data_IF_461152434931
#
_entry.id   IF_461152434931
#
_cell.length_a   1.000
_cell.length_b   1.000
_cell.length_c   1.000
_cell.angle_alpha   90.00
_cell.angle_beta   90.00
_cell.angle_gamma   90.00
#
_symmetry.space_group_name_H-M   'P 1'
#
loop_
_entity.id
_entity.type
_entity.pdbx_description
1 polymer ?
#
# COMPACT_ATOMS: atom_id res chain seq x y z
N UNK A 1 1.44 -14.06 -3.32
CA UNK A 1 2.04 -12.98 -4.27
C UNK A 1 0.73 -12.61 -5.68
N UNK A 2 -0.19 -12.81 -5.76
CA UNK A 2 -1.07 -12.69 -7.09
C UNK A 2 -1.29 -11.45 -7.21
N UNK A 3 -1.39 -10.39 -6.15
CA UNK A 3 -1.52 -8.97 -6.04
C UNK A 3 -0.40 -8.33 -7.16
N UNK A 4 1.24 -8.62 -6.23
CA UNK A 4 1.61 -7.78 -7.34
C UNK A 4 2.05 -8.20 -8.55
N UNK A 5 1.92 -9.53 -8.83
CA UNK A 5 1.79 -10.01 -10.40
C UNK A 5 1.05 -9.00 -11.09
N UNK A 6 -0.48 -8.67 -10.53
CA UNK A 6 -1.42 -8.26 -11.15
C UNK A 6 -1.17 -6.69 -11.52
N UNK A 7 -0.51 -6.40 -10.39
CA UNK A 7 0.03 -4.76 -10.61
C UNK A 7 1.27 -4.48 -12.02
N UNK A 8 1.71 -5.80 -11.94
CA UNK A 8 2.92 -5.64 -12.94
C UNK A 8 2.44 -5.70 -13.99
N UNK A 9 1.21 -6.59 -14.24
CA UNK A 9 0.50 -7.01 -15.49
C UNK A 9 -0.29 -5.49 -15.97
N UNK A 10 -0.57 -4.97 -14.95
CA UNK A 10 -1.23 -3.49 -14.72
C UNK A 10 -0.72 -2.44 -15.74
N UNK A 11 0.36 -2.71 -14.98
CA UNK A 11 1.59 -1.47 -15.24
C UNK A 11 2.16 -1.53 -16.78
N UNK A 12 2.33 -2.63 -17.52
CA UNK A 12 2.74 -3.58 -18.56
C UNK A 12 1.40 -2.83 -19.92
N UNK A 13 0.46 -3.05 -19.30
CA UNK A 13 -0.96 -3.33 -20.14
C UNK A 13 -1.03 -1.54 -20.13
N UNK A 14 -0.94 -0.49 -19.12
CA UNK A 14 -1.72 0.71 -19.36
C UNK A 14 -0.36 1.56 -18.85
N UNK A 15 0.52 2.42 -19.81
CA UNK A 15 1.51 3.14 -19.31
C UNK A 15 0.79 4.44 -18.75
N UNK A 16 -0.02 4.75 -18.62
CA UNK A 16 -0.62 6.01 -17.86
C UNK A 16 -1.19 5.40 -16.56
N UNK A 17 -1.87 4.04 -15.72
CA UNK A 17 -1.77 3.78 -15.13
C UNK A 17 -0.47 3.92 -14.31
N UNK A 18 0.73 3.38 -15.02
CA UNK A 18 2.12 3.35 -13.96
C UNK A 18 2.69 4.84 -14.42
N UNK A 19 2.54 5.77 -15.02
CA UNK A 19 2.80 6.81 -15.22
C UNK A 19 1.97 7.63 -13.52
N UNK A 20 1.34 7.98 -13.27
CA UNK A 20 0.11 8.09 -12.57
C UNK A 20 0.69 7.29 -11.38
N UNK A 21 0.74 5.89 -10.97
CA UNK A 21 1.39 5.19 -10.11
C UNK A 21 2.62 5.79 -9.53
N UNK A 22 3.98 5.83 -10.21
CA UNK A 22 5.46 6.42 -9.93
C UNK A 22 4.95 7.56 -9.27
N UNK A 23 4.10 8.59 -10.25
CA UNK A 23 3.74 10.15 -9.59
C UNK A 23 3.20 10.06 -8.33
N UNK A 24 2.33 9.27 -7.80
CA UNK A 24 1.80 9.20 -6.67
C UNK A 24 3.06 8.73 -5.41
N UNK A 25 3.65 7.60 -6.19
CA UNK A 25 5.17 7.31 -5.09
C UNK A 25 5.98 8.35 -5.11
N UNK A 26 6.13 9.00 -6.11
CA UNK A 26 6.95 10.12 -5.70
C UNK A 26 6.41 11.22 -4.64
N UNK A 27 5.67 11.75 -4.82
CA UNK A 27 4.66 12.76 -4.49
C UNK A 27 4.77 12.34 -2.40
N UNK A 28 4.01 10.51 -2.51
CA UNK A 28 4.55 10.40 -0.98
C UNK A 28 5.64 10.06 -0.18
N UNK A 29 6.98 10.27 -1.28
CA UNK A 29 8.03 10.06 -0.43
C UNK A 29 8.27 11.40 -0.22
N UNK A 30 8.23 12.37 -1.27
CA UNK A 30 8.51 14.11 -1.23
C UNK A 30 7.70 14.77 -0.02
N UNK A 31 6.61 14.42 -0.09
CA UNK A 31 5.94 14.54 1.71
C UNK A 31 6.48 13.96 2.79
N UNK A 32 7.25 13.10 2.84
CA UNK A 32 8.04 12.57 4.00
C UNK A 32 7.16 11.69 4.39
N UNK A 33 5.93 10.74 3.76
CA UNK A 33 5.33 9.62 4.20
C UNK A 33 5.40 8.25 4.18
N UNK A 34 6.73 8.48 3.53
CA UNK A 34 7.41 6.50 3.15
C UNK A 34 9.08 7.57 2.95
N UNK A 35 9.82 6.50 3.23
CA UNK A 35 11.68 6.57 2.86
C UNK A 35 11.59 4.99 2.54
N UNK A 36 13.10 5.29 1.65
CA UNK A 36 14.06 4.21 1.54
C UNK A 36 14.33 3.41 2.37
N UNK A 37 13.94 2.12 2.39
CA UNK A 37 14.79 1.52 3.57
C UNK A 37 15.67 0.99 3.34
N UNK A 38 16.84 1.11 3.76
CA UNK A 38 18.04 0.49 3.73
C UNK A 38 18.63 -1.03 4.69
N UNK A 39 19.41 -1.32 4.35
CA UNK A 39 20.01 -2.77 4.37
C UNK A 39 19.09 -3.24 5.72
N UNK A 40 17.91 -4.63 5.70
CA UNK A 40 17.38 -5.01 7.23
C UNK A 40 18.44 -4.98 7.85
N UNK A 41 18.63 -4.97 9.35
CA UNK A 41 19.32 -5.53 10.53
C UNK A 41 19.13 -6.90 10.21
N UNK A 42 19.76 -7.80 10.96
CA UNK A 42 18.87 -8.75 11.33
C UNK A 42 17.80 -8.71 12.21
N UNK A 43 18.01 -8.08 13.20
CA UNK A 43 16.71 -7.57 14.31
C UNK A 43 15.66 -7.11 13.70
N UNK A 44 16.12 -6.06 12.26
CA UNK A 44 14.91 -5.76 11.49
C UNK A 44 14.02 -6.34 10.65
N UNK A 45 14.40 -7.30 10.20
CA UNK A 45 13.79 -8.66 9.22
C UNK A 45 13.04 -9.70 10.35
N UNK A 46 13.60 -9.99 11.46
CA UNK A 46 12.48 -10.38 12.52
C UNK A 46 11.33 -9.81 12.69
N UNK A 47 11.18 -8.40 12.91
CA UNK A 47 9.67 -7.67 12.82
C UNK A 47 9.23 -7.49 11.40
N UNK A 48 9.77 -7.32 10.26
CA UNK A 48 9.03 -6.73 9.36
C UNK A 48 8.19 -6.93 8.38
N UNK A 49 7.44 -6.13 8.24
CA UNK A 49 6.04 -6.94 7.74
C UNK A 49 5.66 -5.96 6.65
N UNK A 50 5.71 -6.57 5.11
CA UNK A 50 5.54 -5.88 3.76
C UNK A 50 4.04 -5.84 3.25
N UNK A 51 3.60 -4.77 3.37
CA UNK A 51 2.26 -4.23 2.86
C UNK A 51 2.31 -4.56 1.92
N UNK A 52 1.21 -4.98 0.86
CA UNK A 52 0.97 -5.02 -0.75
C UNK A 52 0.41 -3.55 -0.76
N UNK A 53 0.68 -2.86 -1.90
CA UNK A 53 -0.05 -1.95 -2.12
C UNK A 53 -0.29 -2.01 -3.78
N UNK A 54 -1.75 -1.64 -4.21
CA UNK A 54 -2.22 -1.04 -5.31
C UNK A 54 -2.75 -0.31 -5.69
N UNK A 55 -2.62 0.44 -6.95
CA UNK A 55 -3.54 1.52 -7.88
C UNK A 55 -4.98 1.36 -8.05
N UNK A 56 -6.03 2.27 -7.48
CA UNK A 56 -7.25 2.14 -7.98
C UNK A 56 -7.84 3.86 -9.08
N UNK A 57 -7.84 3.45 -10.04
CA UNK A 57 -8.08 4.21 -10.94
C UNK A 57 -9.60 4.62 -10.40
N UNK A 58 -10.08 6.09 -10.30
CA UNK A 58 -10.87 6.93 -9.96
C UNK A 58 -11.39 7.96 -11.05
N UNK A 59 -12.00 7.59 -12.60
CA UNK A 59 -11.71 9.25 -13.62
C UNK A 59 -12.79 10.11 -12.97
N UNK A 60 -13.25 10.02 -12.25
CA UNK A 60 -14.81 10.79 -12.11
C UNK A 60 -13.58 11.48 -10.61
N UNK A 61 -12.79 11.15 -10.36
CA UNK A 61 -11.79 12.06 -8.91
C UNK A 61 -11.73 13.41 -10.06
N UNK A 62 -11.98 14.41 -8.71
CA UNK A 62 -11.09 16.01 -8.91
C UNK A 62 -10.25 16.02 -8.62
N UNK A 63 -9.83 15.61 -8.19
CA UNK A 63 -8.05 16.11 -7.53
C UNK A 63 -7.08 14.64 -8.26
N UNK A 64 -6.88 13.83 -7.89
CA UNK A 64 -6.28 12.74 -8.35
C UNK A 64 -7.17 11.67 -8.75
N UNK A 65 -6.43 11.28 -10.07
CA UNK A 65 -7.08 10.23 -11.20
C UNK A 65 -6.80 8.74 -10.84
N UNK A 66 -5.57 8.50 -9.66
CA UNK A 66 -5.17 7.66 -9.10
C UNK A 66 -4.82 7.65 -7.76
N UNK A 67 -5.68 6.81 -6.86
CA UNK A 67 -5.33 6.58 -5.10
C UNK A 67 -4.45 5.25 -4.95
N UNK A 68 -3.58 5.23 -4.58
CA UNK A 68 -2.90 3.70 -3.85
C UNK A 68 -3.41 3.23 -2.66
N UNK A 69 -3.64 2.32 -1.99
CA UNK A 69 -4.27 1.43 -1.61
C UNK A 69 -2.91 0.55 -0.63
N UNK A 70 -2.97 0.59 0.43
CA UNK A 70 -1.99 -0.18 1.39
C UNK A 70 -3.29 -1.64 1.85
N UNK A 71 -2.66 -2.42 1.78
CA UNK A 71 -3.85 -3.77 2.00
C UNK A 71 -2.99 -4.47 3.61
N UNK A 72 -3.57 -3.92 4.26
CA UNK A 72 -2.99 -4.30 5.70
C UNK A 72 -3.74 -6.10 6.21
N UNK A 73 -4.78 -5.66 5.81
CA UNK A 73 -5.69 -7.15 6.04
C UNK A 73 -5.43 -7.97 5.27
N UNK A 74 -3.95 -8.03 4.27
CA UNK A 74 -3.79 -9.54 3.96
C UNK A 74 -2.84 -10.03 4.62
N UNK A 75 -3.67 -11.75 4.61
CA UNK A 75 -2.90 -12.56 5.31
C UNK A 75 -1.41 -12.82 5.06
N UNK A 76 -0.88 -13.06 6.04
CA UNK A 76 0.94 -12.95 5.60
C UNK A 76 1.20 -14.70 5.64
N UNK A 77 2.52 -15.16 5.53
CA UNK A 77 2.90 -16.68 5.64
C UNK A 77 2.25 -17.58 6.72
N UNK A 78 2.30 -16.91 8.01
CA UNK A 78 1.30 -17.64 9.61
C UNK A 78 0.12 -17.60 9.33
N UNK A 79 -0.86 -16.58 8.50
CA UNK A 79 -1.81 -16.76 8.53
C UNK A 79 -2.58 -15.56 9.10
N UNK A 80 -1.56 -15.07 9.66
CA UNK A 80 -2.33 -13.48 10.26
C UNK A 80 -2.20 -12.32 9.59
N UNK A 81 -2.98 -11.37 9.61
CA UNK A 81 -2.85 -9.97 8.87
C UNK A 81 -2.36 -8.73 10.02
N UNK A 82 -1.96 -7.46 9.86
CA UNK A 82 -1.14 -6.51 10.30
C UNK A 82 -2.45 -6.18 11.35
N UNK A 83 -3.74 -5.95 10.86
CA UNK A 83 -5.01 -5.28 11.51
C UNK A 83 -5.22 -6.40 12.59
N UNK A 84 -4.58 -7.75 12.73
CA UNK A 84 -5.14 -8.59 13.65
C UNK A 84 -4.27 -8.20 14.61
N UNK A 85 -3.10 -7.67 14.42
CA UNK A 85 -1.53 -7.87 15.50
C UNK A 85 -1.67 -6.29 16.16
N UNK A 86 -2.52 -5.13 15.37
CA UNK A 86 -2.82 -3.97 16.37
C UNK A 86 -3.76 -4.09 17.18
N UNK A 87 -3.75 -3.48 18.32
CA UNK A 87 -5.32 -2.71 18.95
C UNK A 87 -6.27 -2.06 18.63
N UNK A 88 -7.83 -2.80 18.86
CA UNK A 88 -8.77 -2.05 18.09
C UNK A 88 -8.90 -0.84 18.85
N UNK A 89 -8.76 0.24 18.80
CA UNK A 89 -8.50 1.79 19.61
C UNK A 89 -10.02 1.94 19.65
N UNK A 90 -10.72 2.93 20.42
CA UNK A 90 -11.98 2.89 21.14
C UNK A 90 -12.89 3.57 18.71
N UNK A 91 -14.31 3.39 19.24
CA UNK A 91 -15.14 3.65 18.28
C UNK A 91 -15.07 5.00 18.26
N UNK A 92 -14.71 5.91 17.39
CA UNK A 92 -14.83 7.57 16.97
C UNK A 92 -16.01 7.64 16.41
N UNK A 93 -17.01 6.52 15.68
CA UNK A 93 -17.38 6.62 14.47
C UNK A 93 -19.28 6.95 16.22
N UNK A 94 -20.15 7.69 15.86
CA UNK A 94 -21.16 8.15 16.60
C UNK A 94 -22.04 6.31 16.07
N UNK A 95 -22.98 6.77 17.36
CA UNK A 95 -23.81 5.15 17.12
C UNK A 95 -24.73 5.21 16.05
N UNK A 96 -25.06 4.61 15.66
CA UNK A 96 -25.59 4.47 14.15
C UNK A 96 -27.28 4.89 14.66
#
# INVERSE_FOLDING_TARGET
MKLVTAMEKKDSQNSRFGDLYRMFMLDYENLQHMEVVHEPSERTERNTCYLLHHGVLKESSTTTKLRVVFNSSQRTRSGESLNAQFLIGANLLPEL
#
